data_IF_734403514327
#
_entry.id   IF_734403514327
#
_cell.length_a   1.000
_cell.length_b   1.000
_cell.length_c   1.000
_cell.angle_alpha   90.00
_cell.angle_beta   90.00
_cell.angle_gamma   90.00
#
_symmetry.space_group_name_H-M   'P 1'
#
loop_
_entity.id
_entity.type
_entity.pdbx_description
1 polymer ?
#
# COMPACT_ATOMS: atom_id res chain seq x y z
N UNK A 1 -21.07 12.57 11.88
CA UNK A 1 -21.66 13.49 11.05
C UNK A 1 -20.13 14.35 10.53
N UNK A 2 -19.75 15.16 12.10
CA UNK A 2 -18.75 15.94 11.82
C UNK A 2 -17.34 15.79 11.08
N UNK A 3 -16.76 14.31 10.38
CA UNK A 3 -15.52 14.16 9.40
C UNK A 3 -15.71 14.17 8.40
N UNK A 4 -17.00 13.57 7.85
CA UNK A 4 -17.63 13.71 5.94
C UNK A 4 -17.94 15.30 5.76
N UNK A 5 -18.43 16.31 6.77
CA UNK A 5 -18.76 17.36 6.30
C UNK A 5 -17.85 18.07 6.46
N UNK A 6 -16.26 17.78 6.84
CA UNK A 6 -14.85 18.51 6.79
C UNK A 6 -14.71 18.15 5.77
N UNK A 7 -14.61 16.73 5.15
CA UNK A 7 -13.84 16.11 4.39
C UNK A 7 -14.66 17.20 2.97
N UNK A 8 -15.87 17.16 3.10
CA UNK A 8 -16.58 17.78 1.74
C UNK A 8 -16.63 19.49 1.62
N UNK A 9 -15.87 20.28 2.61
CA UNK A 9 -15.65 21.24 2.59
C UNK A 9 -14.46 21.61 2.32
N UNK A 10 -13.67 20.87 2.03
CA UNK A 10 -12.06 20.79 1.50
C UNK A 10 -12.01 20.53 -0.16
N UNK A 11 -12.85 19.53 -0.19
CA UNK A 11 -13.22 18.63 -1.57
C UNK A 11 -14.51 19.48 -2.61
N UNK A 12 -14.14 21.32 -2.74
CA UNK A 12 -15.53 21.85 -3.11
C UNK A 12 -15.77 21.56 -4.52
N UNK A 13 -14.91 20.42 -4.97
CA UNK A 13 -15.52 20.11 -7.03
C UNK A 13 -15.07 18.50 -6.97
N UNK A 14 -15.59 18.03 -5.75
CA UNK A 14 -15.11 16.25 -5.57
C UNK A 14 -16.24 15.83 -7.00
N UNK A 15 -15.80 14.96 -7.38
CA UNK A 15 -16.97 13.99 -8.35
C UNK A 15 -16.77 12.41 -7.50
N UNK A 16 -17.72 11.94 -7.13
CA UNK A 16 -17.58 10.68 -7.25
C UNK A 16 -18.82 9.68 -8.19
N UNK A 17 -17.94 8.65 -8.30
CA UNK A 17 -18.60 7.78 -9.05
C UNK A 17 -17.87 8.14 -10.71
N UNK A 18 -16.47 8.88 -10.68
CA UNK A 18 -16.01 8.86 -12.05
C UNK A 18 -14.82 8.36 -12.00
N UNK A 19 -14.56 7.28 -13.35
CA UNK A 19 -13.55 6.78 -13.34
C UNK A 19 -12.44 7.48 -14.76
N UNK A 20 -11.59 7.49 -14.22
CA UNK A 20 -10.56 8.08 -15.15
C UNK A 20 -9.93 7.29 -16.07
N UNK A 21 -9.91 6.73 -17.13
CA UNK A 21 -9.87 6.15 -18.30
C UNK A 21 -8.29 6.11 -18.71
N UNK A 22 -8.24 7.46 -19.27
CA UNK A 22 -7.10 7.97 -19.85
C UNK A 22 -6.64 9.07 -19.39
N UNK A 23 -5.59 9.47 -19.51
CA UNK A 23 -5.00 10.80 -19.77
C UNK A 23 -4.29 10.75 -20.72
N UNK A 24 -4.21 12.02 -21.44
CA UNK A 24 -3.26 12.30 -22.61
C UNK A 24 -2.66 13.82 -22.59
N UNK A 25 -1.28 14.49 -22.19
CA UNK A 25 -0.86 15.34 -22.38
C UNK A 25 -0.74 15.95 -23.41
N UNK A 26 -1.01 17.24 -23.89
CA UNK A 26 -1.31 17.77 -24.89
C UNK A 26 -0.09 18.92 -25.07
N UNK A 27 1.34 18.67 -25.94
CA UNK A 27 2.11 19.50 -25.73
C UNK A 27 2.21 20.80 -26.39
N UNK A 28 1.16 20.98 -27.34
CA UNK A 28 0.63 22.43 -27.56
C UNK A 28 0.19 22.85 -27.03
N UNK A 29 -0.90 22.37 -26.66
CA UNK A 29 -1.68 23.28 -25.50
C UNK A 29 -1.10 23.44 -24.24
N UNK A 30 0.18 22.85 -23.70
CA UNK A 30 0.47 22.69 -22.30
C UNK A 30 -0.80 21.97 -21.46
N UNK A 31 -1.68 21.14 -21.58
CA UNK A 31 -2.97 20.49 -20.59
C UNK A 31 -2.74 19.00 -20.51
N UNK A 32 -3.39 18.62 -19.81
CA UNK A 32 -3.99 17.35 -19.10
C UNK A 32 -5.36 17.16 -20.25
N UNK A 33 -5.72 16.22 -21.04
CA UNK A 33 -6.84 15.89 -21.40
C UNK A 33 -7.33 14.43 -21.16
N UNK A 34 -8.26 14.30 -20.32
CA UNK A 34 -8.63 13.37 -19.27
C UNK A 34 -9.74 12.97 -19.58
N UNK A 35 -10.51 11.60 -20.16
CA UNK A 35 -11.11 10.90 -20.39
C UNK A 35 -11.79 9.95 -19.20
N UNK A 36 -13.04 10.27 -18.57
CA UNK A 36 -13.97 9.94 -17.63
C UNK A 36 -14.80 9.13 -18.08
N UNK A 37 -15.23 7.65 -17.45
CA UNK A 37 -16.44 7.42 -17.09
C UNK A 37 -16.94 7.66 -15.89
N UNK A 38 -18.96 8.07 -16.42
CA UNK A 38 -19.36 7.97 -15.30
C UNK A 38 -20.63 7.59 -15.39
N UNK A 39 -22.04 7.38 -14.42
CA UNK A 39 -22.86 7.18 -14.70
C UNK A 39 -23.89 7.38 -16.17
N UNK A 40 -23.89 8.71 -16.69
CA UNK A 40 -23.73 9.08 -17.96
C UNK A 40 -23.05 8.53 -19.74
N UNK A 41 -22.15 8.25 -19.30
CA UNK A 41 -21.16 7.68 -20.05
C UNK A 41 -20.04 8.45 -20.03
N UNK A 42 -19.40 8.68 -21.04
CA UNK A 42 -17.78 9.12 -21.40
C UNK A 42 -17.82 10.68 -21.35
N UNK A 43 -17.00 11.13 -20.65
CA UNK A 43 -16.94 12.29 -20.52
C UNK A 43 -15.42 12.89 -21.00
N UNK A 44 -15.22 14.07 -21.80
CA UNK A 44 -13.84 14.89 -21.71
C UNK A 44 -13.34 16.13 -20.61
N UNK A 45 -12.55 16.14 -19.66
CA UNK A 45 -12.10 17.09 -18.69
C UNK A 45 -11.03 17.35 -19.24
N UNK A 46 -10.33 18.61 -19.02
CA UNK A 46 -8.75 19.56 -18.79
C UNK A 46 -8.56 19.91 -17.51
N UNK A 47 -7.14 19.78 -17.28
CA UNK A 47 -6.67 20.00 -16.32
C UNK A 47 -5.42 20.73 -16.39
N UNK A 48 -4.41 21.68 -16.06
CA UNK A 48 -3.20 21.72 -16.36
C UNK A 48 -2.39 20.99 -15.54
N UNK A 49 -2.37 20.81 -14.49
CA UNK A 49 -1.52 19.46 -13.70
C UNK A 49 -2.53 18.10 -13.06
N UNK A 50 -1.54 17.22 -13.21
CA UNK A 50 -2.43 15.69 -12.74
C UNK A 50 -1.52 15.23 -11.74
N UNK A 51 -2.23 15.14 -10.64
CA UNK A 51 -1.95 14.41 -9.27
C UNK A 51 -2.51 13.27 -8.83
N UNK A 52 -1.95 12.17 -8.77
CA UNK A 52 -2.62 10.64 -9.01
C UNK A 52 -2.45 10.30 -7.18
N UNK A 53 -3.41 10.06 -6.73
CA UNK A 53 -3.42 9.87 -5.20
C UNK A 53 -4.21 8.80 -5.26
N UNK A 54 -3.99 7.69 -5.77
CA UNK A 54 -4.95 6.35 -6.05
C UNK A 54 -4.17 5.05 -5.36
N UNK A 55 -2.74 5.25 -4.59
CA UNK A 55 -1.50 4.57 -4.45
C UNK A 55 -0.75 3.76 -5.65
N UNK A 56 -0.56 2.90 -5.36
CA UNK A 56 0.48 1.44 -6.61
C UNK A 56 -0.38 0.51 -6.54
N UNK A 57 -1.72 0.10 -6.49
CA UNK A 57 -2.39 -1.08 -6.70
C UNK A 57 -3.57 -0.94 -7.85
N UNK A 58 -3.61 -2.02 -8.74
CA UNK A 58 -4.90 -2.16 -9.60
C UNK A 58 -5.99 -2.64 -9.01
N UNK A 59 -6.86 -1.52 -9.52
CA UNK A 59 -8.13 -2.06 -9.24
C UNK A 59 -8.88 -2.81 -9.73
N UNK A 60 -8.40 -3.17 -10.65
CA UNK A 60 -9.62 -3.77 -11.74
C UNK A 60 -8.93 -5.63 -11.79
N UNK A 61 -7.92 -5.58 -11.14
CA UNK A 61 -7.24 -7.27 -11.17
C UNK A 61 -6.61 -7.47 -9.89
N UNK A 62 -7.50 -8.33 -9.33
CA UNK A 62 -6.57 -8.87 -8.03
C UNK A 62 -5.51 -9.89 -8.46
N UNK A 63 -4.99 -10.56 -7.88
CA UNK A 63 -3.53 -11.74 -7.89
C UNK A 63 -4.53 -13.02 -7.04
N UNK A 64 -4.86 -13.82 -8.41
CA UNK A 64 -5.78 -15.09 -8.15
C UNK A 64 -4.62 -15.73 -8.84
N UNK A 65 -4.04 -16.69 -8.13
CA UNK A 65 -3.02 -17.98 -8.29
C UNK A 65 -3.92 -18.86 -8.88
N UNK A 66 -3.63 -19.87 -10.14
CA UNK A 66 -3.68 -21.26 -10.44
C UNK A 66 -4.08 -22.20 -10.23
N UNK A 67 -5.28 -22.38 -8.95
CA UNK A 67 -5.21 -23.55 -8.10
C UNK A 67 -5.88 -24.87 -9.03
N UNK A 68 -5.33 -25.64 -8.91
CA UNK A 68 -5.81 -26.99 -9.84
C UNK A 68 -7.43 -27.62 -8.87
N UNK A 69 -8.01 -28.25 -10.31
CA UNK A 69 -8.97 -28.34 -9.98
C UNK A 69 -10.27 -27.51 -9.05
N UNK A 70 -9.98 -25.63 -9.35
CA UNK A 70 -10.76 -25.02 -8.60
C UNK A 70 -12.21 -25.29 -8.78
N UNK A 71 -12.28 -25.32 -10.04
CA UNK A 71 -13.44 -25.46 -10.47
C UNK A 71 -14.72 -26.78 -10.17
N UNK A 72 -13.83 -27.51 -9.40
CA UNK A 72 -14.38 -28.87 -8.59
C UNK A 72 -15.32 -28.17 -7.63
N UNK A 73 -14.77 -27.17 -6.65
CA UNK A 73 -15.47 -26.69 -5.49
C UNK A 73 -16.63 -26.01 -5.64
N UNK A 74 -17.62 -26.49 -4.65
CA UNK A 74 -19.44 -25.89 -4.99
C UNK A 74 -19.63 -25.30 -4.01
N UNK A 75 -18.91 -24.17 -3.19
CA UNK A 75 -18.92 -23.43 -2.60
C UNK A 75 -18.17 -21.89 -3.57
N UNK A 76 -18.68 -21.01 -2.39
CA UNK A 76 -18.49 -19.70 -3.15
C UNK A 76 -16.42 -19.57 -3.00
N UNK A 77 -15.99 -18.72 -4.13
CA UNK A 77 -14.51 -18.49 -3.73
C UNK A 77 -14.55 -17.21 -4.15
N UNK A 78 -14.18 -16.07 -3.03
CA UNK A 78 -14.01 -14.48 -2.86
C UNK A 78 -12.81 -14.25 -2.75
N UNK A 79 -12.46 -13.30 -3.74
CA UNK A 79 -11.46 -12.32 -3.57
C UNK A 79 -11.84 -11.20 -2.53
N UNK A 80 -10.48 -10.63 -1.42
CA UNK A 80 -11.68 -9.48 -0.85
C UNK A 80 -11.04 -8.15 -1.69
N UNK A 81 -10.63 -7.98 -2.41
CA UNK A 81 -10.41 -7.12 -3.64
C UNK A 81 -12.31 -6.84 -3.83
N UNK A 82 -12.96 -7.67 -4.04
CA UNK A 82 -14.73 -7.50 -4.82
C UNK A 82 -15.80 -8.25 -3.53
N UNK A 83 -15.21 -7.47 -2.47
CA UNK A 83 -16.05 -7.96 -1.39
C UNK A 83 -17.08 -7.32 -1.68
N UNK A 84 -18.55 -7.99 -1.58
CA UNK A 84 -19.66 -7.32 -1.30
C UNK A 84 -20.76 -7.55 -0.07
N UNK A 85 -22.07 -6.52 0.37
CA UNK A 85 -22.48 -7.40 1.15
C UNK A 85 -23.63 -8.33 0.92
N UNK A 86 -23.52 -8.91 0.38
CA UNK A 86 -24.31 -10.38 -0.16
C UNK A 86 -23.43 -12.00 0.58
N UNK A 87 -22.14 -11.45 0.90
CA UNK A 87 -21.36 -12.25 1.11
C UNK A 87 -22.14 -13.03 2.90
N UNK A 88 -22.77 -13.81 2.97
CA UNK A 88 -22.89 -14.00 4.37
C UNK A 88 -22.02 -15.21 5.16
N UNK A 89 -21.27 -15.02 6.17
CA UNK A 89 -20.46 -15.70 7.00
C UNK A 89 -20.51 -16.29 7.64
N UNK A 90 -21.73 -16.03 8.51
CA UNK A 90 -22.63 -16.62 9.76
C UNK A 90 -22.66 -18.23 9.92
N UNK A 91 -21.86 -19.21 10.59
CA UNK A 91 -22.18 -20.48 10.89
C UNK A 91 -21.77 -21.67 9.62
N UNK A 92 -20.66 -20.70 9.03
CA UNK A 92 -19.96 -21.28 8.04
C UNK A 92 -18.51 -21.39 8.32
N UNK A 93 -18.02 -22.58 7.94
CA UNK A 93 -16.55 -22.98 7.52
C UNK A 93 -16.06 -22.56 6.36
N UNK A 94 -15.21 -21.13 6.75
CA UNK A 94 -14.04 -20.81 5.89
C UNK A 94 -13.11 -20.82 6.31
N UNK A 95 -12.34 -20.94 4.69
CA UNK A 95 -10.59 -20.95 4.54
C UNK A 95 -10.52 -19.92 4.13
N UNK A 96 -9.41 -18.82 4.55
CA UNK A 96 -8.84 -18.20 4.28
C UNK A 96 -7.58 -18.19 3.93
N UNK A 97 -7.23 -18.09 2.17
CA UNK A 97 -6.04 -18.59 1.85
C UNK A 97 -5.03 -17.30 1.49
N UNK A 98 -3.66 -17.26 2.70
CA UNK A 98 -2.76 -16.21 3.17
C UNK A 98 -2.50 -15.65 4.13
N UNK A 99 -1.48 -14.98 4.84
CA UNK A 99 -0.75 -14.70 5.71
C UNK A 99 -0.37 -13.39 5.63
N UNK A 100 -1.01 -12.67 4.95
CA UNK A 100 -0.79 -11.21 4.69
C UNK A 100 -1.49 -10.56 5.15
N UNK A 101 -1.29 -9.25 5.44
CA UNK A 101 -2.44 -8.05 6.32
C UNK A 101 -4.05 -8.19 5.56
N UNK A 102 -4.15 -8.47 4.86
CA UNK A 102 -5.80 -9.17 4.29
C UNK A 102 -6.47 -10.15 5.03
N UNK A 103 -5.43 -11.44 5.26
CA UNK A 103 -5.85 -12.61 6.04
C UNK A 103 -5.86 -11.96 7.22
N UNK A 104 -4.69 -11.85 8.06
CA UNK A 104 -4.59 -11.43 9.37
C UNK A 104 -5.28 -10.18 9.81
N UNK A 105 -6.11 -9.53 9.47
CA UNK A 105 -7.36 -8.71 9.25
C UNK A 105 -8.77 -9.03 9.27
N UNK A 106 -8.71 -10.08 8.23
CA UNK A 106 -10.17 -10.76 8.01
C UNK A 106 -10.68 -11.90 9.10
N UNK A 107 -9.47 -13.02 8.99
CA UNK A 107 -9.74 -13.70 10.06
C UNK A 107 -10.23 -13.57 11.43
N UNK A 108 -10.14 -12.75 11.98
CA UNK A 108 -10.87 -12.46 13.36
C UNK A 108 -12.08 -11.66 13.22
N UNK A 109 -11.97 -10.76 12.08
CA UNK A 109 -13.24 -10.10 11.98
C UNK A 109 -14.70 -11.10 11.44
N UNK A 110 -13.78 -12.37 10.49
CA UNK A 110 -15.25 -13.50 9.96
C UNK A 110 -15.27 -14.04 11.10
N UNK A 111 -14.63 -14.60 12.21
CA UNK A 111 -14.77 -16.01 13.43
C UNK A 111 -15.36 -15.27 14.09
N UNK A 112 -16.25 -13.85 14.27
CA UNK A 112 -17.00 -13.55 15.65
C UNK A 112 -18.12 -13.35 14.67
N UNK A 113 -19.02 -14.06 13.67
CA UNK A 113 -19.74 -14.56 13.17
C UNK A 113 -19.62 -16.19 12.32
N UNK A 114 -18.45 -16.88 11.75
CA UNK A 114 -18.09 -18.02 11.52
C UNK A 114 -18.05 -19.12 12.47
N UNK A 115 -18.85 -20.15 11.66
CA UNK A 115 -18.38 -21.45 12.75
C UNK A 115 -17.27 -21.74 12.95
N UNK A 116 -16.66 -21.47 11.91
CA UNK A 116 -14.78 -21.44 12.14
C UNK A 116 -13.54 -21.04 11.10
N UNK A 117 -12.91 -20.59 11.31
CA UNK A 117 -12.22 -19.97 10.31
C UNK A 117 -10.79 -20.54 10.70
N UNK A 118 -10.42 -21.51 8.82
CA UNK A 118 -8.91 -21.59 8.73
C UNK A 118 -8.27 -20.77 7.89
N UNK A 119 -6.95 -19.80 8.58
CA UNK A 119 -5.95 -19.56 8.09
C UNK A 119 -5.21 -19.89 7.32
N UNK A 120 -5.40 -20.75 5.99
CA UNK A 120 -4.13 -21.52 5.46
C UNK A 120 -3.27 -20.61 4.79
N UNK A 121 -2.05 -21.08 5.41
CA UNK A 121 -0.67 -19.78 4.24
C UNK A 121 0.28 -21.02 3.87
N UNK A 122 0.84 -20.91 3.06
CA UNK A 122 2.16 -21.31 2.55
C UNK A 122 3.60 -21.45 3.34
N UNK A 123 3.64 -20.19 4.01
CA UNK A 123 4.53 -19.42 4.52
C UNK A 123 4.04 -18.78 5.85
N UNK A 124 4.95 -19.08 7.08
CA UNK A 124 4.55 -17.67 7.63
C UNK A 124 4.59 -16.60 7.57
N UNK A 125 3.81 -15.31 8.16
CA UNK A 125 4.32 -13.57 8.19
C UNK A 125 4.69 -13.10 9.47
N UNK A 126 5.53 -12.63 9.89
CA UNK A 126 5.66 -11.54 10.90
C UNK A 126 4.36 -11.26 11.38
N UNK A 127 3.70 -11.59 12.55
CA UNK A 127 2.49 -10.94 13.21
C UNK A 127 3.02 -10.18 14.43
N UNK A 128 2.69 -8.66 14.84
CA UNK A 128 2.67 -8.30 16.14
C UNK A 128 1.37 -7.45 16.54
N UNK A 129 0.86 -8.14 17.50
CA UNK A 129 -0.13 -7.11 17.98
C UNK A 129 0.47 -5.92 18.83
N UNK A 130 -0.59 -4.65 18.42
CA UNK A 130 -0.74 -3.17 18.92
C UNK A 130 -1.55 -2.30 19.73
N UNK A 131 -1.76 -2.16 20.50
CA UNK A 131 -2.93 -1.66 20.86
C UNK A 131 -3.38 -0.61 19.91
N UNK A 132 -4.92 -1.24 19.95
CA UNK A 132 -5.67 0.16 18.91
C UNK A 132 -5.50 2.15 19.64
N UNK A 133 -5.30 2.16 20.97
CA UNK A 133 -5.73 3.15 21.59
C UNK A 133 -4.14 3.33 22.68
N UNK A 134 -3.35 4.16 22.30
CA UNK A 134 -2.40 4.24 23.22
C UNK A 134 -2.84 5.17 24.51
N UNK A 135 -2.85 4.47 25.89
CA UNK A 135 -3.30 4.91 27.10
C UNK A 135 -2.52 6.62 27.41
N UNK A 136 -0.87 6.76 26.93
CA UNK A 136 -0.12 7.76 27.33
C UNK A 136 -1.09 8.84 26.60
N UNK A 137 -1.38 8.81 25.36
CA UNK A 137 -2.07 9.89 24.37
C UNK A 137 -3.27 10.50 25.22
N UNK A 138 -3.97 9.47 25.70
CA UNK A 138 -5.08 9.91 26.62
C UNK A 138 -4.92 10.62 27.70
N UNK A 139 -3.92 10.31 28.40
CA UNK A 139 -3.23 11.10 29.28
C UNK A 139 -2.36 12.79 29.09
N UNK A 140 -1.51 12.58 27.88
CA UNK A 140 -1.40 13.72 27.45
C UNK A 140 -2.21 14.87 27.04
N UNK A 141 -3.40 14.55 26.37
CA UNK A 141 -4.95 15.62 26.20
C UNK A 141 -5.22 15.75 27.18
N UNK A 142 -5.48 16.02 28.17
CA UNK A 142 -5.45 15.70 29.38
C UNK A 142 -5.04 17.08 30.10
N UNK A 143 -3.90 17.67 29.84
CA UNK A 143 -3.05 18.40 30.50
C UNK A 143 -2.41 19.68 29.25
N UNK A 144 -2.70 18.79 27.76
CA UNK A 144 -1.65 19.55 26.68
C UNK A 144 -2.88 20.11 25.78
N UNK A 145 -2.64 21.63 25.33
CA UNK A 145 -3.70 21.77 23.74
C UNK A 145 -3.68 20.61 22.93
N UNK A 146 -4.65 20.62 22.22
CA UNK A 146 -4.63 19.42 21.50
C UNK A 146 -3.66 19.25 19.90
N UNK A 147 -2.69 20.73 19.74
CA UNK A 147 -1.90 20.80 18.58
C UNK A 147 -0.67 20.26 19.06
N UNK A 148 -0.47 21.01 20.41
CA UNK A 148 0.79 20.24 20.74
C UNK A 148 0.78 18.72 21.05
N UNK A 149 -0.20 18.44 21.87
CA UNK A 149 -0.28 16.84 21.84
C UNK A 149 -0.25 16.08 20.94
N UNK A 150 -0.49 16.36 19.64
CA UNK A 150 -0.21 16.19 18.27
C UNK A 150 0.91 15.76 17.86
N UNK A 151 1.41 16.84 17.69
CA UNK A 151 2.97 17.56 17.25
C UNK A 151 3.93 16.37 18.27
N UNK A 152 3.81 16.09 19.91
CA UNK A 152 4.64 15.54 20.38
C UNK A 152 4.06 13.96 20.29
N UNK A 153 3.15 13.51 19.86
CA UNK A 153 2.58 12.51 19.96
C UNK A 153 3.55 12.07 18.27
N UNK A 154 2.98 12.52 17.31
CA UNK A 154 3.67 12.65 16.49
C UNK A 154 4.93 12.01 16.05
N UNK A 155 6.20 13.08 16.49
CA UNK A 155 7.31 12.76 16.37
C UNK A 155 7.46 11.64 17.41
N UNK A 156 6.76 11.59 18.79
CA UNK A 156 7.66 9.85 19.51
C UNK A 156 6.81 9.10 18.65
N UNK A 157 6.39 8.59 17.78
CA UNK A 157 5.59 7.46 16.97
C UNK A 157 6.77 7.61 15.79
N UNK A 158 7.23 8.46 14.95
CA UNK A 158 7.72 8.73 13.80
C UNK A 158 9.05 8.39 14.24
N UNK A 159 9.80 8.54 15.78
CA UNK A 159 11.35 8.17 15.98
C UNK A 159 11.36 6.94 16.35
N UNK A 160 10.17 6.20 16.94
CA UNK A 160 9.74 5.07 17.94
C UNK A 160 9.66 4.20 16.58
N UNK A 161 8.89 4.42 15.38
CA UNK A 161 9.17 3.61 14.04
C UNK A 161 10.37 3.56 13.29
N UNK A 162 11.09 4.86 13.20
CA UNK A 162 12.68 4.84 12.78
C UNK A 162 13.28 3.75 13.37
N UNK A 163 13.39 3.93 14.83
CA UNK A 163 14.44 3.24 15.74
C UNK A 163 14.23 1.80 15.52
N UNK A 164 12.66 1.27 15.74
CA UNK A 164 12.39 -0.35 15.17
C UNK A 164 12.87 -1.07 14.06
N UNK A 165 12.39 0.31 12.98
CA UNK A 165 13.30 -0.39 11.61
C UNK A 165 14.99 -0.38 11.43
N UNK A 166 15.43 0.38 12.62
CA UNK A 166 17.09 0.47 12.23
C UNK A 166 17.26 -0.77 13.01
N UNK A 167 16.69 -1.19 14.47
CA UNK A 167 17.24 -1.97 14.95
C UNK A 167 16.68 -3.56 14.04
N UNK A 168 15.90 -3.06 13.51
CA UNK A 168 15.30 -4.71 12.41
C UNK A 168 16.36 -5.31 11.27
N UNK A 169 17.01 -3.59 10.81
CA UNK A 169 18.05 -3.97 9.52
C UNK A 169 19.41 -4.20 10.52
N UNK A 170 19.61 -3.69 11.47
CA UNK A 170 21.08 -4.41 11.79
C UNK A 170 21.03 -4.99 12.74
N UNK A 171 19.84 -5.42 13.35
CA UNK A 171 19.95 -6.72 14.54
C UNK A 171 18.76 -7.49 14.47
N UNK A 172 18.82 -8.23 13.58
CA UNK A 172 17.43 -8.54 12.84
C UNK A 172 16.84 -10.33 13.88
N UNK A 173 17.99 -10.99 14.21
CA UNK A 173 17.67 -12.11 15.21
C UNK A 173 17.26 -11.56 16.30
N UNK A 174 18.13 -10.45 16.99
CA UNK A 174 16.74 -9.50 18.60
C UNK A 174 15.55 -9.41 17.88
N UNK A 175 15.30 -8.62 17.27
CA UNK A 175 14.13 -8.45 16.71
C UNK A 175 13.09 -9.61 16.21
N UNK A 176 13.95 -10.62 16.20
CA UNK A 176 13.05 -11.54 15.43
C UNK A 176 12.58 -12.45 16.60
N UNK A 177 13.61 -12.93 17.49
CA UNK A 177 13.20 -13.38 18.67
C UNK A 177 12.29 -12.67 19.88
N UNK A 178 12.21 -10.90 19.64
CA UNK A 178 11.45 -10.46 20.41
C UNK A 178 10.10 -10.39 20.24
N UNK A 179 9.65 -10.94 18.41
CA UNK A 179 8.18 -11.22 18.20
C UNK A 179 7.73 -12.49 17.75
N UNK A 180 8.83 -13.38 18.00
CA UNK A 180 8.34 -15.02 18.70
C UNK A 180 8.20 -15.19 19.93
N UNK A 181 9.35 -14.70 20.47
CA UNK A 181 8.62 -14.11 22.26
C UNK A 181 7.24 -13.93 22.43
N UNK A 182 6.85 -12.93 22.09
CA UNK A 182 5.70 -12.25 22.62
C UNK A 182 4.42 -12.85 22.11
N UNK A 183 4.67 -13.56 20.80
CA UNK A 183 3.58 -14.86 20.35
C UNK A 183 3.32 -15.47 20.95
N UNK A 184 4.33 -16.41 21.62
CA UNK A 184 4.64 -17.52 22.77
C UNK A 184 3.66 -16.84 23.78
N UNK A 185 4.02 -16.02 24.67
CA UNK A 185 3.29 -14.81 25.54
C UNK A 185 2.03 -14.94 25.42
N UNK A 186 1.09 -14.34 24.29
CA UNK A 186 -0.32 -14.34 23.40
C UNK A 186 -0.43 -15.62 23.02
N UNK A 187 0.15 -16.92 22.88
CA UNK A 187 -0.66 -17.84 22.09
C UNK A 187 -0.51 -19.02 23.50
N UNK A 188 0.85 -19.50 24.59
CA UNK A 188 0.61 -20.40 25.60
C UNK A 188 1.84 -20.97 24.87
N UNK A 189 2.98 -21.95 25.55
CA UNK A 189 3.81 -22.35 25.37
C UNK A 189 2.95 -24.42 24.45
N UNK A 190 2.42 -24.57 24.57
CA UNK A 190 1.38 -25.41 23.58
C UNK A 190 1.42 -25.26 22.53
N UNK A 191 1.45 -24.17 21.84
CA UNK A 191 0.80 -23.68 20.59
C UNK A 191 2.08 -23.28 19.71
N UNK A 192 2.44 -24.20 18.59
CA UNK A 192 3.62 -24.54 17.47
C UNK A 192 3.94 -23.17 16.47
N UNK A 193 4.41 -22.25 17.40
CA UNK A 193 4.69 -20.74 17.03
C UNK A 193 6.01 -20.68 16.01
N UNK A 194 6.96 -22.06 16.31
CA UNK A 194 7.80 -22.19 14.77
C UNK A 194 7.36 -22.49 13.77
N UNK A 195 6.23 -23.44 13.46
CA UNK A 195 5.83 -24.13 12.34
C UNK A 195 4.73 -23.10 11.50
N UNK A 196 3.83 -22.20 12.42
CA UNK A 196 3.01 -21.45 12.02
C UNK A 196 3.42 -19.88 12.08
N UNK A 197 4.24 -18.59 12.67
CA UNK A 197 4.19 -17.60 12.90
C UNK A 197 6.04 -17.54 12.90
N UNK A 198 6.96 -18.43 12.64
CA UNK A 198 8.35 -18.27 12.37
C UNK A 198 8.64 -18.08 11.12
N UNK A 199 8.92 -16.81 9.98
CA UNK A 199 9.39 -16.80 8.79
C UNK A 199 10.54 -16.88 8.24
N UNK A 200 11.01 -17.48 7.49
CA UNK A 200 12.34 -17.71 6.73
C UNK A 200 12.80 -16.25 6.65
N UNK A 201 12.24 -15.60 6.26
CA UNK A 201 12.94 -13.87 5.91
C UNK A 201 13.06 -13.04 7.67
N UNK A 202 14.01 -11.71 7.22
CA UNK A 202 14.26 -10.85 8.58
C UNK A 202 13.29 -9.97 8.68
N UNK A 203 12.49 -9.84 9.92
CA UNK A 203 11.61 -8.57 9.74
C UNK A 203 12.17 -7.15 8.76
N UNK A 204 11.09 -7.32 8.54
CA UNK A 204 11.06 -6.01 7.78
C UNK A 204 11.60 -6.40 6.02
N UNK A 205 12.01 -7.78 5.89
CA UNK A 205 12.29 -7.83 4.45
C UNK A 205 10.98 -8.25 3.57
N UNK A 206 10.19 -8.43 4.57
CA UNK A 206 8.77 -8.65 4.33
C UNK A 206 7.92 -7.68 5.08
N UNK A 207 6.85 -7.03 4.81
CA UNK A 207 5.85 -6.62 5.93
C UNK A 207 5.81 -7.34 7.22
N UNK A 208 5.74 -6.54 7.81
CA UNK A 208 5.32 -7.37 9.34
C UNK A 208 3.85 -6.77 9.36
N UNK A 209 2.90 -7.66 9.66
CA UNK A 209 1.91 -7.47 10.05
C UNK A 209 1.30 -7.09 11.52
N UNK A 210 0.75 -5.86 11.82
CA UNK A 210 0.04 -5.84 13.03
C UNK A 210 -1.57 -6.21 12.54
N UNK A 211 -2.06 -6.77 14.01
CA UNK A 211 -2.93 -6.80 14.52
C UNK A 211 -3.29 -6.12 15.83
N UNK A 212 -5.13 -5.37 16.00
CA UNK A 212 -4.91 -4.62 16.41
C UNK A 212 -5.49 -5.36 18.10
N UNK A 213 -5.01 -4.94 19.01
CA UNK A 213 -5.69 -5.48 20.63
C UNK A 213 -5.98 -6.83 20.86
N UNK A 214 -4.45 -7.70 19.95
CA UNK A 214 -4.25 -9.12 19.64
C UNK A 214 -5.84 -10.04 18.88
N UNK A 215 -6.46 -9.22 18.26
CA UNK A 215 -7.81 -9.66 17.69
C UNK A 215 -7.29 -11.28 17.03
N UNK A 216 -6.61 -11.63 16.31
CA UNK A 216 -6.50 -12.64 15.98
C UNK A 216 -5.97 -13.64 16.61
N UNK A 217 -5.00 -13.55 17.98
CA UNK A 217 -4.43 -14.39 18.75
C UNK A 217 -5.87 -14.24 19.77
N UNK A 218 -6.86 -13.62 20.26
CA UNK A 218 -7.97 -14.40 20.59
C UNK A 218 -8.60 -15.29 19.90
N UNK A 219 -9.31 -14.98 18.83
CA UNK A 219 -9.69 -15.93 17.92
C UNK A 219 -8.94 -17.19 17.76
N UNK A 220 -7.62 -17.44 18.28
CA UNK A 220 -7.10 -18.79 18.11
C UNK A 220 -6.95 -19.39 19.29
N UNK A 221 -7.11 -18.52 20.26
CA UNK A 221 -7.60 -19.07 21.76
C UNK A 221 -8.56 -19.69 22.24
N UNK A 222 -9.57 -18.66 21.73
CA UNK A 222 -10.91 -19.06 21.90
C UNK A 222 -11.60 -20.43 20.73
N UNK A 223 -10.38 -20.73 20.03
CA UNK A 223 -10.56 -21.82 19.02
C UNK A 223 -11.88 -21.24 17.79
N UNK A 224 -11.80 -20.57 17.11
CA UNK A 224 -12.82 -19.90 16.55
C UNK A 224 -12.32 -19.56 15.24
N UNK A 225 -10.91 -19.40 15.43
CA UNK A 225 -10.18 -19.76 14.05
C UNK A 225 -8.92 -21.10 14.30
N UNK A 226 -8.12 -21.28 13.40
CA UNK A 226 -7.24 -22.09 13.42
C UNK A 226 -5.70 -21.96 12.63
N UNK A 227 -4.89 -21.78 12.50
CA UNK A 227 -3.36 -21.87 11.22
C UNK A 227 -3.04 -23.14 10.82
N UNK A 228 -3.09 -23.52 9.77
CA UNK A 228 -2.61 -24.22 8.75
C UNK A 228 -1.61 -23.50 8.11
N UNK A 229 -0.18 -24.06 7.65
CA UNK A 229 0.46 -24.45 7.68
C UNK A 229 1.48 -25.66 6.38
N UNK A 230 0.69 -24.94 5.26
CA UNK A 230 0.98 -26.07 4.29
C UNK A 230 0.31 -25.65 2.80
N UNK A 231 1.33 -26.59 1.68
CA UNK A 231 0.60 -26.02 0.22
C UNK A 231 -0.78 -27.06 -0.15
N UNK A 232 -1.10 -26.03 -1.11
CA UNK A 232 -2.74 -26.69 -1.72
C UNK A 232 -2.09 -27.80 -2.86
N UNK A 233 -2.16 -28.42 -2.79
CA UNK A 233 -2.63 -29.58 -4.09
C UNK A 233 -3.48 -29.44 -4.83
N UNK A 234 -4.54 -29.76 -4.63
CA UNK A 234 -5.48 -29.23 -5.23
C UNK A 234 -7.49 -29.25 -4.59
N UNK A 235 -7.80 -28.31 -5.25
CA UNK A 235 -9.34 -28.05 -4.38
C UNK A 235 -10.27 -29.52 -4.92
N UNK A 236 -11.03 -29.51 -4.08
CA UNK A 236 -12.21 -30.52 -3.87
C UNK A 236 -13.51 -30.00 -3.52
N UNK A 237 -14.70 -30.55 -4.45
CA UNK A 237 -16.01 -30.45 -3.82
C UNK A 237 -17.00 -29.83 -2.41
N UNK A 238 -15.90 -29.79 -2.19
CA UNK A 238 -16.29 -29.22 -0.50
C UNK A 238 -14.88 -28.93 0.40
N UNK A 239 -13.65 -28.83 -0.39
CA UNK A 239 -12.95 -28.39 0.23
C UNK A 239 -11.33 -27.97 -0.56
N UNK A 240 -10.10 -27.94 0.34
CA UNK A 240 -8.74 -28.01 -0.22
C UNK A 240 -7.86 -29.05 0.42
N UNK A 241 -7.74 -30.27 -0.49
CA UNK A 241 -6.36 -30.65 -0.46
C UNK A 241 -4.70 -30.35 -0.14
N UNK A 242 -4.37 -31.17 0.87
CA UNK A 242 -3.01 -30.05 1.05
C UNK A 242 -2.35 -31.48 0.85
N UNK A 243 -0.78 -31.11 0.56
CA UNK A 243 0.42 -31.71 0.18
C UNK A 243 0.63 -32.55 1.77
N UNK A 244 0.09 -32.45 2.65
CA UNK A 244 0.14 -33.59 3.93
C UNK A 244 -0.72 -34.64 3.87
N UNK A 245 -1.47 -34.41 3.18
CA UNK A 245 -2.19 -35.40 2.95
C UNK A 245 -3.93 -35.33 3.66
N UNK A 246 -3.87 -33.84 4.32
CA UNK A 246 -4.54 -33.36 4.90
C UNK A 246 -5.85 -32.87 4.19
N UNK A 247 -7.15 -32.85 4.48
CA UNK A 247 -7.91 -32.11 3.85
C UNK A 247 -8.93 -31.07 4.60
N UNK A 248 -8.92 -30.03 4.10
CA UNK A 248 -10.05 -28.99 4.98
C UNK A 248 -11.04 -29.36 4.35
N UNK A 249 -11.69 -28.90 5.01
CA UNK A 249 -13.67 -28.44 4.54
C UNK A 249 -13.94 -27.40 4.64
N UNK A 250 -14.36 -27.08 3.65
CA UNK A 250 -15.34 -25.26 3.94
C UNK A 250 -16.38 -25.04 2.90
N UNK A 251 -17.40 -24.46 3.47
CA UNK A 251 -18.40 -23.46 2.83
C UNK A 251 -17.74 -22.75 2.20
N UNK A 252 -17.19 -21.64 2.35
CA UNK A 252 -16.53 -20.53 1.60
C UNK A 252 -14.84 -20.12 1.50
N UNK A 253 -14.25 -20.62 0.27
CA UNK A 253 -12.75 -19.93 0.40
C UNK A 253 -12.85 -18.47 0.05
N UNK A 254 -11.30 -17.84 0.54
CA UNK A 254 -11.16 -16.35 0.42
C UNK A 254 -10.05 -16.29 -0.23
N UNK A 255 -9.46 -15.82 -1.03
CA UNK A 255 -8.48 -15.84 -1.57
C UNK A 255 -7.79 -14.61 -1.61
N UNK A 256 -7.34 -14.28 0.10
CA UNK A 256 -6.28 -13.55 0.50
C UNK A 256 -5.08 -13.41 -0.03
N UNK A 257 -5.02 -13.95 -1.35
CA UNK A 257 -3.33 -14.30 -2.37
C UNK A 257 -2.44 -12.96 -2.69
N UNK A 258 -3.02 -11.75 -2.29
CA UNK A 258 -2.59 -10.42 -2.75
C UNK A 258 -3.19 -9.71 -3.73
N UNK A 259 -2.45 -8.70 -3.82
CA UNK A 259 -3.07 -7.51 -4.60
C UNK A 259 -1.81 -7.78 -6.42
N UNK A 260 -2.24 -6.82 -7.26
CA UNK A 260 -1.06 -6.79 -8.44
C UNK A 260 -1.12 -5.36 -8.07
N UNK A 261 0.19 -4.31 -8.31
CA UNK A 261 0.97 -3.47 -8.58
C UNK A 261 0.36 -3.24 -9.99
N UNK A 262 -0.17 -1.37 -9.38
CA UNK A 262 -0.19 -0.68 -11.22
C UNK A 262 -0.02 0.62 -10.87
N UNK A 263 1.73 1.28 -10.98
CA UNK A 263 1.88 2.63 -10.23
C UNK A 263 0.94 4.04 -10.85
N UNK A 264 0.05 3.81 -12.70
CA UNK A 264 -0.64 4.36 -12.69
C UNK A 264 -1.85 4.44 -12.43
N UNK A 265 -2.49 3.12 -12.03
CA UNK A 265 -4.07 3.30 -11.31
C UNK A 265 -4.88 2.98 -12.42
N UNK A 266 -4.52 2.03 -13.40
CA UNK A 266 -5.13 1.29 -14.47
C UNK A 266 -5.64 2.91 -15.44
N UNK A 267 -5.06 4.01 -15.31
CA UNK A 267 -5.16 4.88 -16.48
C UNK A 267 -4.16 4.62 -17.07
N UNK A 268 -4.91 4.93 -18.58
CA UNK A 268 -3.59 4.79 -20.21
C UNK A 268 -2.97 6.40 -20.12
N UNK A 269 -2.00 5.89 -19.34
CA UNK A 269 -0.67 7.83 -19.41
C UNK A 269 -0.58 7.58 -20.68
N UNK A 270 -0.36 9.20 -21.70
CA UNK A 270 0.17 9.45 -23.00
C UNK A 270 0.67 10.82 -22.95
N UNK A 271 1.28 10.98 -23.33
CA UNK A 271 1.83 12.47 -24.17
C UNK A 271 1.85 12.02 -25.50
N UNK A 272 1.22 13.09 -26.18
CA UNK A 272 1.00 13.39 -27.57
C UNK A 272 0.75 12.30 -28.26
N UNK A 273 -0.02 11.28 -27.45
CA UNK A 273 -0.50 9.92 -27.99
C UNK A 273 0.39 8.58 -27.65
N UNK A 274 1.48 8.91 -27.52
CA UNK A 274 2.50 8.34 -26.87
C UNK A 274 2.70 7.64 -25.21
N UNK A 275 2.39 6.37 -24.96
CA UNK A 275 2.31 6.17 -24.13
C UNK A 275 3.51 5.72 -23.00
N UNK A 276 3.25 6.50 -21.84
CA UNK A 276 3.69 6.81 -21.13
C UNK A 276 4.33 5.16 -20.31
N UNK A 277 5.80 4.48 -20.26
CA UNK A 277 6.34 3.50 -19.14
C UNK A 277 6.79 4.12 -17.90
N UNK A 278 5.91 4.11 -17.00
CA UNK A 278 6.37 4.67 -15.54
C UNK A 278 7.88 3.65 -15.58
N UNK A 279 7.43 2.34 -15.84
CA UNK A 279 9.02 1.50 -15.55
C UNK A 279 10.26 1.83 -16.16
N UNK A 280 10.01 2.51 -17.36
CA UNK A 280 11.40 3.21 -17.94
C UNK A 280 12.11 4.47 -17.58
N UNK A 281 11.21 5.04 -16.58
CA UNK A 281 11.73 6.48 -16.40
C UNK A 281 11.49 6.50 -14.50
N UNK A 282 13.29 7.59 -14.41
CA UNK A 282 12.91 7.67 -12.75
C UNK A 282 12.24 8.76 -12.50
N UNK A 283 12.49 8.51 -10.43
CA UNK A 283 11.29 8.70 -10.09
C UNK A 283 12.29 10.06 -9.10
N UNK A 284 11.59 11.21 -9.42
CA UNK A 284 12.07 12.71 -9.35
C UNK A 284 11.39 12.97 -7.90
N UNK A 285 12.53 12.74 -6.93
CA UNK A 285 12.18 12.64 -5.36
C UNK A 285 11.01 11.54 -5.03
N UNK A 286 10.98 10.53 -5.30
CA UNK A 286 9.46 9.66 -5.38
C UNK A 286 8.33 10.28 -5.55
N UNK A 287 8.19 11.28 -6.53
CA UNK A 287 6.98 11.73 -6.39
C UNK A 287 6.31 12.43 -8.48
N UNK A 288 7.33 12.56 -8.70
CA UNK A 288 7.35 12.62 -10.41
C UNK A 288 8.16 11.75 -11.47
N UNK A 289 7.73 11.65 -12.56
CA UNK A 289 8.53 10.77 -13.43
C UNK A 289 9.00 11.96 -14.28
N UNK A 290 10.40 11.54 -14.65
CA UNK A 290 11.30 11.93 -15.83
C UNK A 290 10.57 11.85 -16.93
N UNK A 291 10.78 13.71 -17.74
CA UNK A 291 10.03 13.46 -19.13
C UNK A 291 8.25 13.49 -18.94
N UNK A 292 7.71 13.47 -17.79
CA UNK A 292 6.39 13.67 -17.67
C UNK A 292 6.06 15.12 -17.33
N UNK A 293 5.63 16.20 -18.23
CA UNK A 293 4.63 17.18 -17.47
C UNK A 293 4.11 17.30 -16.86
N UNK A 294 3.99 18.50 -15.71
CA UNK A 294 2.54 18.60 -14.96
C UNK A 294 2.24 17.21 -13.84
N UNK A 295 2.87 16.33 -14.17
CA UNK A 295 2.58 15.03 -13.21
C UNK A 295 3.13 15.10 -11.81
N UNK A 296 2.51 14.19 -11.03
CA UNK A 296 2.98 13.99 -9.46
C UNK A 296 2.12 12.71 -9.46
N UNK A 297 2.87 11.84 -8.72
CA UNK A 297 2.05 10.61 -7.84
C UNK A 297 2.52 11.03 -6.38
N UNK A 298 1.23 10.17 -5.60
CA UNK A 298 1.46 10.08 -4.00
C UNK A 298 1.94 8.78 -3.94
N UNK A 299 2.82 8.00 -3.52
CA UNK A 299 3.31 6.40 -2.79
C UNK A 299 4.13 6.49 -1.28
N UNK A 300 3.45 6.15 -0.60
CA UNK A 300 3.81 6.18 0.91
C UNK A 300 5.32 5.17 1.27
N UNK A 301 5.49 4.93 2.67
CA UNK A 301 6.66 4.34 2.47
C UNK A 301 6.41 3.10 3.01
N UNK A 302 7.25 2.23 2.62
CA UNK A 302 6.76 0.56 2.77
C UNK A 302 7.48 0.19 4.65
N UNK A 303 8.12 1.17 5.42
CA UNK A 303 8.70 1.18 6.50
C UNK A 303 8.09 1.96 7.51
N UNK A 304 7.07 2.64 7.13
CA UNK A 304 6.73 3.66 7.70
C UNK A 304 4.86 4.39 7.60
N UNK A 305 4.12 4.93 8.28
CA UNK A 305 3.04 5.42 7.87
C UNK A 305 2.71 6.02 6.17
N UNK A 306 2.11 5.89 5.64
CA UNK A 306 2.05 6.54 4.03
C UNK A 306 1.48 7.65 4.26
N UNK A 307 1.12 7.94 4.85
CA UNK A 307 0.32 9.73 5.44
C UNK A 307 1.31 10.76 5.69
N UNK A 308 2.70 10.31 6.70
CA UNK A 308 4.05 11.15 6.26
C UNK A 308 4.47 11.51 4.89
N UNK A 309 4.62 10.27 4.48
CA UNK A 309 5.02 10.43 2.33
C UNK A 309 3.90 11.20 1.87
N UNK A 310 2.51 11.18 2.24
CA UNK A 310 1.85 12.28 1.11
C UNK A 310 1.30 13.44 1.36
N UNK A 311 2.04 13.49 3.09
CA UNK A 311 1.81 14.63 3.27
C UNK A 311 3.00 16.02 3.00
N UNK A 312 4.09 15.17 2.22
CA UNK A 312 5.27 15.80 2.22
C UNK A 312 5.16 16.06 0.52
N UNK A 313 4.82 15.28 0.33
CA UNK A 313 4.12 15.37 -1.55
C UNK A 313 3.11 16.05 -1.66
N UNK A 314 1.94 16.08 -1.22
CA UNK A 314 1.12 17.05 -0.92
C UNK A 314 1.94 18.76 -1.12
N UNK A 315 2.35 18.76 0.43
CA UNK A 315 2.60 20.44 0.19
C UNK A 315 3.96 20.65 -0.98
N UNK A 316 4.76 19.48 -1.40
CA UNK A 316 5.92 19.86 -2.51
C UNK A 316 4.81 20.38 -3.46
N UNK A 317 4.12 19.48 -4.26
CA UNK A 317 2.73 19.97 -5.09
C UNK A 317 2.50 21.18 -5.19
N UNK A 318 2.08 21.75 -3.78
CA UNK A 318 1.23 22.56 -3.78
C UNK A 318 2.49 24.02 -3.56
N UNK A 319 3.11 23.55 -3.31
CA UNK A 319 4.71 25.07 -3.53
C UNK A 319 4.92 24.81 -5.14
N UNK A 320 5.15 23.66 -5.90
CA UNK A 320 5.38 23.90 -7.44
C UNK A 320 4.44 24.52 -8.17
N UNK A 321 3.08 23.95 -7.78
CA UNK A 321 1.81 25.06 -8.71
C UNK A 321 2.14 26.38 -8.01
N UNK A 322 2.24 26.67 -6.93
CA UNK A 322 2.30 28.14 -6.78
C UNK A 322 3.86 29.14 -7.49
N UNK A 323 4.53 28.19 -7.26
CA UNK A 323 5.84 28.91 -8.51
C UNK A 323 5.69 28.68 -9.31
N UNK A 324 4.67 27.46 -10.19
CA UNK A 324 4.41 27.74 -11.83
C UNK A 324 4.17 28.96 -11.91
N UNK A 325 2.69 29.33 -10.86
CA UNK A 325 1.80 30.45 -11.07
C UNK A 325 3.05 31.54 -11.24
N UNK A 326 3.89 31.96 -9.33
CA UNK A 326 4.82 33.25 -9.86
C UNK A 326 5.77 33.48 -11.09
N UNK A 327 5.55 32.36 -11.57
CA UNK A 327 6.74 32.39 -12.63
C UNK A 327 5.74 33.11 -14.21
N UNK A 328 4.91 32.65 -14.13
CA UNK A 328 3.73 33.01 -15.34
C UNK A 328 3.85 31.40 -16.40
N UNK A 329 4.77 30.37 -15.72
CA UNK A 329 4.94 29.36 -16.57
C UNK A 329 3.70 27.88 -16.58
N UNK A 330 3.53 27.54 -17.87
CA UNK A 330 2.30 26.27 -18.03
C UNK A 330 3.00 25.24 -17.79
N UNK A 331 4.29 24.95 -17.81
CA UNK A 331 4.83 23.54 -17.61
C UNK A 331 5.62 23.36 -16.87
N UNK A 332 6.29 22.44 -16.10
CA UNK A 332 7.49 22.27 -15.37
C UNK A 332 7.37 20.12 -15.80
N UNK A 333 8.58 19.69 -15.87
CA UNK A 333 8.64 18.65 -15.92
C UNK A 333 10.54 18.42 -15.61
N UNK A 334 10.48 17.10 -15.21
CA UNK A 334 11.28 16.24 -14.40
C UNK A 334 12.67 16.08 -15.92
N UNK A 335 13.55 16.85 -15.99
CA UNK A 335 14.41 16.21 -17.34
C UNK A 335 15.67 14.85 -16.82
N UNK A 336 15.48 13.93 -17.37
CA UNK A 336 15.72 12.92 -17.39
C UNK A 336 17.36 13.24 -17.17
N UNK A 337 17.89 12.02 -16.82
CA UNK A 337 19.21 12.37 -16.02
C UNK A 337 20.06 11.15 -16.77
N UNK A 338 20.76 10.84 -17.69
CA UNK A 338 21.01 9.69 -17.82
C UNK A 338 22.00 9.16 -17.19
N UNK A 339 22.81 9.80 -16.42
CA UNK A 339 23.81 9.61 -15.17
C UNK A 339 23.27 9.22 -13.97
N UNK A 340 22.43 9.46 -13.82
CA UNK A 340 21.69 9.12 -12.51
C UNK A 340 21.00 7.31 -12.55
N UNK A 341 20.76 7.03 -13.45
CA UNK A 341 20.18 5.67 -13.93
C UNK A 341 21.19 4.28 -12.76
N UNK A 342 20.42 3.50 -12.52
CA UNK A 342 21.43 2.46 -11.83
C UNK A 342 20.34 1.46 -11.77
N UNK A 343 20.77 0.30 -11.48
CA UNK A 343 20.08 -0.93 -11.32
C UNK A 343 18.93 -1.12 -10.41
N UNK A 344 18.91 0.12 -9.23
CA UNK A 344 18.02 0.14 -7.80
C UNK A 344 16.33 0.44 -8.21
N UNK A 345 15.68 -0.89 -7.83
CA UNK A 345 14.47 -0.66 -7.72
C UNK A 345 13.62 0.58 -6.85
N UNK A 346 12.78 1.08 -7.12
CA UNK A 346 12.19 2.31 -6.44
C UNK A 346 11.97 1.44 -4.69
N UNK A 347 11.69 0.58 -4.88
CA UNK A 347 11.60 -0.15 -3.09
C UNK A 347 12.65 -1.53 -3.32
N UNK A 348 13.82 -1.64 -2.32
CA UNK A 348 14.16 -2.58 -1.99
C UNK A 348 12.79 -4.02 -1.27
N UNK A 349 12.37 -4.54 -1.44
CA UNK A 349 11.06 -5.61 -1.39
C UNK A 349 10.49 -7.39 -1.29
N UNK A 350 11.16 -7.70 -0.55
CA UNK A 350 11.22 -8.84 -1.49
C UNK A 350 10.04 -9.70 -1.42
N UNK A 351 8.97 -9.34 -1.04
CA UNK A 351 7.50 -10.04 -0.68
C UNK A 351 7.31 -10.06 -2.39
N UNK A 352 6.57 -11.27 -2.23
CA UNK A 352 6.20 -11.78 -3.79
C UNK A 352 5.23 -11.31 -4.79
N UNK A 353 4.25 -10.37 -4.17
CA UNK A 353 3.66 -9.31 -4.82
C UNK A 353 3.67 -8.29 -5.60
N UNK A 354 5.30 -7.62 -4.68
CA UNK A 354 5.94 -6.87 -5.43
C UNK A 354 7.05 -7.31 -6.11
N UNK A 355 7.55 -8.29 -6.05
CA UNK A 355 8.52 -8.86 -7.08
C UNK A 355 7.35 -8.92 -8.47
N UNK A 356 6.47 -9.84 -8.60
CA UNK A 356 5.59 -9.46 -9.76
C UNK A 356 5.10 -8.41 -10.00
N UNK A 357 5.04 -7.12 -9.51
CA UNK A 357 4.56 -5.98 -10.36
C UNK A 357 5.83 -5.01 -10.46
N UNK A 358 6.84 -4.92 -10.02
CA UNK A 358 8.27 -4.30 -10.36
C UNK A 358 8.25 -3.55 -11.76
N UNK A 359 7.81 -4.41 -12.68
CA UNK A 359 7.95 -3.99 -14.27
C UNK A 359 7.03 -2.67 -14.33
N UNK A 360 5.99 -2.68 -13.01
CA UNK A 360 4.78 -1.42 -13.26
C UNK A 360 5.21 -0.34 -12.68
N UNK A 361 6.43 -0.69 -12.05
CA UNK A 361 6.73 0.73 -11.07
C UNK A 361 7.81 1.46 -11.60
N UNK A 362 8.08 2.67 -11.18
CA UNK A 362 8.99 3.57 -12.20
C UNK A 362 10.33 3.32 -11.01
N UNK A 363 11.50 3.21 -11.77
CA UNK A 363 12.86 3.54 -11.21
C UNK A 363 13.43 4.20 -10.53
N UNK A 364 14.21 4.01 -9.76
CA UNK A 364 15.36 5.19 -8.59
C UNK A 364 16.39 5.27 -9.26
N UNK A 365 16.78 6.46 -9.20
CA UNK A 365 18.27 6.32 -9.07
C UNK A 365 19.40 6.32 -8.55
N UNK A 366 20.51 6.77 -8.65
CA UNK A 366 21.38 6.41 -7.72
C UNK A 366 22.54 7.61 -6.90
N UNK A 367 21.94 8.50 -7.43
CA UNK A 367 21.43 9.82 -6.76
C UNK A 367 20.78 11.06 -6.56
N UNK A 368 20.55 12.02 -5.21
CA UNK A 368 19.41 13.14 -5.40
C UNK A 368 19.38 13.67 -7.03
N UNK A 369 18.04 14.17 -7.69
CA UNK A 369 17.13 14.34 -6.49
C UNK A 369 16.15 12.45 -6.72
N UNK A 370 17.26 11.87 -7.64
CA UNK A 370 16.60 10.55 -8.56
C UNK A 370 16.23 9.66 -7.07
N UNK A 371 17.06 9.41 -6.36
CA UNK A 371 17.09 8.34 -5.38
C UNK A 371 15.89 8.77 -4.47
N UNK A 372 15.03 7.83 -3.92
CA UNK A 372 14.29 7.55 -3.09
C UNK A 372 14.70 7.19 -1.61
N UNK A 373 15.08 7.82 -0.87
CA UNK A 373 15.45 7.33 0.76
C UNK A 373 14.60 6.63 1.47
N UNK A 374 13.49 6.26 1.42
CA UNK A 374 12.65 5.71 2.24
C UNK A 374 12.68 6.14 3.81
N UNK A 375 12.99 7.05 3.75
CA UNK A 375 13.48 7.54 5.68
C UNK A 375 12.54 9.25 5.76
N UNK A 376 11.76 9.08 6.49
CA UNK A 376 10.90 10.48 6.77
C UNK A 376 11.73 11.66 6.99
N UNK A 377 12.98 11.41 7.56
CA UNK A 377 13.70 12.35 8.22
C UNK A 377 14.64 13.16 7.34
N UNK A 378 14.87 12.43 6.50
CA UNK A 378 15.82 12.72 4.95
C UNK A 378 15.30 13.56 4.49
N UNK A 379 13.79 12.93 4.36
CA UNK A 379 12.73 13.36 2.79
C UNK A 379 11.55 14.75 3.54
N UNK A 380 12.08 15.22 4.74
CA UNK A 380 11.56 16.37 5.19
C UNK A 380 12.31 17.44 4.90
N UNK A 381 13.58 17.42 4.75
CA UNK A 381 14.89 18.16 4.68
C UNK A 381 15.00 18.07 3.01
N UNK A 382 14.47 17.06 2.40
CA UNK A 382 14.76 17.30 0.90
C UNK A 382 13.47 18.03 -0.07
N UNK A 383 12.33 18.08 0.69
CA UNK A 383 11.09 18.02 0.31
C UNK A 383 11.17 20.08 0.84
N UNK A 384 11.38 20.24 2.68
CA UNK A 384 11.07 21.49 3.13
C UNK A 384 12.08 22.53 3.03
N UNK A 385 13.49 21.54 3.00
CA UNK A 385 14.53 23.12 3.26
C UNK A 385 15.00 23.20 2.12
N UNK A 386 15.25 22.42 0.89
CA UNK A 386 15.88 22.58 -0.39
C UNK A 386 14.84 23.30 -1.30
N UNK A 387 15.50 24.22 -2.34
CA UNK A 387 14.82 24.96 -3.53
C UNK A 387 14.23 24.09 -4.29
N UNK A 388 12.81 24.44 -4.40
CA UNK A 388 11.96 23.86 -5.74
C UNK A 388 12.64 23.92 -6.43
N UNK A 389 13.39 25.39 -6.84
CA UNK A 389 14.64 25.19 -8.50
C UNK A 389 15.30 24.50 -8.26
N UNK A 390 15.71 23.49 -9.28
CA UNK A 390 16.36 22.52 -9.45
C UNK A 390 17.33 22.16 -10.81
N UNK A 391 18.51 22.21 -10.88
CA UNK A 391 18.15 22.09 -12.58
C UNK A 391 17.90 20.55 -12.88
N UNK A 392 17.42 19.85 -12.48
CA UNK A 392 16.56 18.54 -13.38
C UNK A 392 15.29 19.20 -12.79
N UNK A 393 14.90 20.00 -12.56
CA UNK A 393 13.59 20.38 -13.20
C UNK A 393 13.12 21.28 -14.21
N UNK A 394 12.79 21.39 -15.09
CA UNK A 394 12.70 22.28 -16.25
C UNK A 394 11.51 22.92 -16.06
N UNK A 395 11.57 24.37 -16.74
CA UNK A 395 10.02 25.22 -16.20
C UNK A 395 9.89 26.03 -17.74
N UNK A 396 8.89 25.78 -18.32
CA UNK A 396 8.82 26.71 -19.81
C UNK A 396 7.36 26.82 -20.02
N UNK A 397 7.12 28.04 -21.25
CA UNK A 397 5.22 27.93 -21.28
C UNK A 397 5.32 27.41 -22.89
N UNK A 398 4.05 27.25 -23.00
CA UNK A 398 3.99 26.72 -24.48
C UNK A 398 4.55 27.70 -25.76
N UNK A 399 4.24 29.21 -25.39
CA UNK A 399 5.01 29.92 -26.09
C UNK A 399 6.73 30.19 -26.37
N UNK A 400 7.42 29.55 -25.81
CA UNK A 400 8.85 29.29 -25.46
C UNK A 400 9.42 28.08 -26.54
N UNK A 401 8.57 27.47 -27.36
CA UNK A 401 8.27 26.33 -28.21
C UNK A 401 8.14 27.10 -29.52
#
# INVERSE_FOLDING_TARGET
HTPIRRQRQMCIRDRLNHNVNSANWNSQDSIWELEIKDKDGLKNITSSFLFLCGGYYSYSKPHIPNFRNQENFKGQIIHPQFWNNQIDCANKKIVVIGSGATAVTLVPAIAETAEHVTMLQRSPSYIVSWPSEDVKNKFLKKFLPIKITYFLIRWKNILYQSYMYFMAKNYPERIKKNILDLIKDELGLDYDVDKHFTPSYNPWDQRVCLVPDSDLFKALKENKASVVTDTITEFESDGVMLDSGQKIIADIIITATGIELNSLNDINVTIDKDKVNAHSRLTYKGMMLSGVPNFAYSFGYVNASWTLRADLTCEYVCRLINLMDKKGVECCMPIDDETAYGDDDLIDFTSGYFQRGLHFMPKQGNKAPWKSYQNYIKDIFAVRLFSIKDSNLNFYSSKDK
#
